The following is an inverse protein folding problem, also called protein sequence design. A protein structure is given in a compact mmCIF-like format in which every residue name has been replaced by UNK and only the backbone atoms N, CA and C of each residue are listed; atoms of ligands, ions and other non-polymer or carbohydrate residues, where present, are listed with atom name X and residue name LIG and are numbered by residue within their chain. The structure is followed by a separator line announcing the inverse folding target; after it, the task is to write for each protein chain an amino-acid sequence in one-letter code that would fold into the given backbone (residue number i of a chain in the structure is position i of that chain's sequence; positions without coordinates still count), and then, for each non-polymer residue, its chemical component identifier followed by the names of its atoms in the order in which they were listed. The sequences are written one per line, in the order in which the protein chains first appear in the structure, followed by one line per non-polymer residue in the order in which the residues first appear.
data_IF_578322298989
#
_entry.id   IF_578322298989
#
_cell.length_a   1.000
_cell.length_b   1.000
_cell.length_c   1.000
_cell.angle_alpha   90.00
_cell.angle_beta   90.00
_cell.angle_gamma   90.00
#
_symmetry.space_group_name_H-M   'P 1'
#
loop_
_entity.id
_entity.type
_entity.pdbx_description
1 polymer ?
#
# COMPACT_ATOMS: atom_id res chain seq x y z
N UNK A 1 -7.71 11.31 -14.87
CA UNK A 1 -6.71 10.96 -14.48
C UNK A 1 -6.02 10.73 -15.73
N UNK A 2 -4.57 10.97 -15.45
CA UNK A 2 -3.72 10.44 -16.67
C UNK A 2 -3.47 8.83 -16.23
N UNK A 3 -2.79 7.92 -17.14
CA UNK A 3 -2.54 7.06 -16.88
C UNK A 3 -0.91 6.27 -16.14
N UNK A 4 -0.45 7.69 -16.70
CA UNK A 4 0.47 7.61 -15.39
C UNK A 4 -0.03 8.08 -14.21
N UNK A 5 -0.19 8.68 -13.66
CA UNK A 5 -0.45 9.18 -12.45
C UNK A 5 -1.23 7.83 -11.86
N UNK A 6 -2.36 7.31 -12.61
CA UNK A 6 -2.18 5.79 -12.19
C UNK A 6 -1.64 4.95 -11.71
N UNK A 7 -1.14 4.53 -12.60
CA UNK A 7 0.45 4.19 -12.20
C UNK A 7 1.40 4.28 -11.09
N UNK A 8 1.35 5.11 -11.03
CA UNK A 8 2.25 6.25 -9.63
C UNK A 8 1.13 6.02 -8.38
N UNK A 9 0.12 6.14 -8.56
CA UNK A 9 -0.54 5.73 -7.59
C UNK A 9 -0.68 4.25 -6.84
N UNK A 10 -1.04 3.79 -7.88
CA UNK A 10 -0.51 1.89 -7.76
C UNK A 10 0.84 1.62 -7.36
N UNK A 11 1.77 1.79 -7.58
CA UNK A 11 3.74 1.67 -7.19
C UNK A 11 3.04 1.65 -6.20
N UNK A 12 3.03 3.31 -5.17
CA UNK A 12 3.33 3.97 -4.18
C UNK A 12 2.36 3.22 -3.25
N UNK A 13 0.96 2.89 -3.27
CA UNK A 13 0.38 1.67 -2.66
C UNK A 13 0.64 0.41 -2.28
N UNK A 14 0.77 -0.18 -3.76
CA UNK A 14 1.35 -1.24 -3.50
C UNK A 14 3.29 -1.55 -2.66
N UNK A 15 4.07 -0.71 -2.13
CA UNK A 15 4.57 -0.42 -1.72
C UNK A 15 4.67 -0.50 -0.16
N UNK A 16 3.31 1.13 0.13
CA UNK A 16 3.00 0.90 1.39
C UNK A 16 2.03 -0.01 1.97
N UNK A 17 1.32 -0.92 1.58
CA UNK A 17 0.88 -2.41 1.89
C UNK A 17 1.62 -3.43 2.11
N UNK A 18 2.87 -3.16 1.03
CA UNK A 18 3.91 -4.36 1.31
C UNK A 18 4.57 -4.12 2.40
N UNK A 19 4.77 -2.55 3.05
CA UNK A 19 5.67 -2.85 4.28
C UNK A 19 4.98 -2.67 5.36
N UNK A 20 4.00 -2.56 5.19
CA UNK A 20 3.10 -2.87 6.46
C UNK A 20 2.27 -4.40 6.73
N UNK A 21 2.01 -4.99 5.72
CA UNK A 21 2.35 -6.77 5.69
C UNK A 21 3.84 -7.06 6.26
N UNK A 22 4.84 -6.95 5.71
CA UNK A 22 5.91 -7.40 6.41
C UNK A 22 6.27 -7.91 7.80
N UNK A 23 6.11 -7.04 8.59
CA UNK A 23 6.10 -7.65 9.75
C UNK A 23 4.88 -8.52 10.01
N UNK A 24 3.80 -8.31 9.74
CA UNK A 24 2.48 -9.04 10.10
C UNK A 24 2.96 -10.37 9.87
N UNK A 25 3.48 -12.02 11.08
CA UNK A 25 3.51 -13.16 10.86
C UNK A 25 4.86 -13.33 10.54
N UNK A 26 5.93 -12.76 11.50
CA UNK A 26 7.17 -13.30 11.75
C UNK A 26 6.47 -14.56 12.95
N UNK A 27 7.13 -16.31 12.35
CA UNK A 27 6.92 -17.08 13.25
C UNK A 27 8.45 -17.49 13.34
N UNK A 28 9.07 -17.85 14.33
CA UNK A 28 10.56 -17.89 14.69
C UNK A 28 10.51 -19.43 14.66
N UNK A 29 11.54 -20.14 14.58
CA UNK A 29 12.06 -21.49 14.21
C UNK A 29 11.78 -21.95 15.59
N UNK A 30 12.12 -21.53 16.78
CA UNK A 30 11.62 -21.56 18.39
C UNK A 30 9.71 -21.67 18.75
N UNK A 31 8.99 -21.30 17.78
CA UNK A 31 7.90 -21.61 17.66
C UNK A 31 7.10 -22.60 16.72
N UNK A 32 7.83 -23.14 16.04
CA UNK A 32 7.80 -24.25 14.85
C UNK A 32 8.43 -25.45 15.60
N UNK A 33 8.62 -25.52 16.94
CA UNK A 33 8.95 -26.69 17.35
C UNK A 33 9.78 -28.13 17.13
N UNK A 34 10.55 -27.29 15.82
CA UNK A 34 12.17 -27.52 15.13
C UNK A 34 12.95 -26.81 14.88
N UNK A 35 14.08 -26.88 15.79
CA UNK A 35 15.23 -26.15 15.60
C UNK A 35 16.41 -26.96 15.47
N UNK A 36 16.85 -27.21 14.12
CA UNK A 36 17.51 -27.83 12.98
C UNK A 36 18.88 -27.46 13.67
N UNK A 37 19.87 -28.38 14.71
CA UNK A 37 21.14 -27.82 14.68
C UNK A 37 22.02 -27.06 14.44
N UNK A 38 22.61 -25.69 14.59
CA UNK A 38 23.46 -24.99 13.49
C UNK A 38 22.59 -23.89 13.03
N UNK A 39 21.37 -23.65 13.23
CA UNK A 39 20.93 -22.58 12.87
C UNK A 39 20.49 -21.28 13.99
N UNK A 40 20.48 -20.16 14.00
CA UNK A 40 20.09 -19.17 14.84
C UNK A 40 18.52 -19.73 15.17
N UNK A 41 18.29 -19.60 16.39
CA UNK A 41 16.74 -19.92 16.95
C UNK A 41 15.66 -19.02 16.09
N UNK A 42 16.20 -17.58 15.67
CA UNK A 42 15.75 -16.36 15.33
C UNK A 42 15.40 -16.80 13.29
N UNK A 43 16.17 -17.50 13.41
CA UNK A 43 15.59 -17.83 11.94
C UNK A 43 14.01 -18.05 11.38
N UNK A 44 13.49 -17.24 10.39
CA UNK A 44 12.45 -17.80 10.01
C UNK A 44 12.31 -19.23 9.75
N UNK A 45 11.46 -19.72 10.35
CA UNK A 45 11.26 -21.24 9.93
C UNK A 45 10.46 -21.71 8.73
N UNK A 46 9.89 -20.50 7.99
CA UNK A 46 9.48 -20.50 6.59
C UNK A 46 9.08 -19.60 5.82
N UNK A 47 10.31 -19.44 5.11
CA UNK A 47 10.11 -18.71 4.32
C UNK A 47 9.20 -17.94 2.88
N UNK A 48 8.21 -17.85 3.13
CA UNK A 48 7.17 -18.20 3.06
C UNK A 48 5.97 -16.17 1.94
N UNK A 49 7.85 -15.38 1.50
CA UNK A 49 8.08 -14.00 1.58
C UNK A 49 6.78 -14.19 -0.20
N UNK A 50 6.85 -15.39 -0.98
CA UNK A 50 6.14 -15.07 -2.25
C UNK A 50 4.10 -14.98 -1.11
N UNK A 51 4.32 -15.76 -0.49
CA UNK A 51 2.81 -15.73 -0.12
C UNK A 51 2.43 -14.45 0.37
N UNK A 52 2.87 -13.55 1.18
CA UNK A 52 2.61 -12.36 1.75
C UNK A 52 3.08 -11.53 0.44
N UNK A 53 3.77 -11.93 -0.67
CA UNK A 53 3.85 -10.66 -1.51
C UNK A 53 2.67 -11.07 -2.62
N UNK A 54 1.76 -12.27 -2.68
CA UNK A 54 0.27 -12.58 -3.17
C UNK A 54 -0.39 -11.78 -2.64
N UNK A 55 -0.61 -12.35 -0.92
CA UNK A 55 -1.68 -11.02 0.09
C UNK A 55 -1.96 -9.32 -0.40
N UNK A 56 -0.29 -9.46 -0.24
CA UNK A 56 -0.12 -7.98 -0.43
C UNK A 56 -0.70 -7.32 -1.97
N UNK A 57 -0.77 -8.25 -2.79
CA UNK A 57 -0.93 -7.54 -4.25
C UNK A 57 -2.63 -7.78 -4.13
N UNK A 58 -3.01 -8.69 -3.56
CA UNK A 58 -4.57 -8.33 -4.04
C UNK A 58 -4.75 -7.25 -2.78
N UNK A 59 -4.57 -6.57 -1.84
CA UNK A 59 -5.05 -5.90 -0.53
C UNK A 59 -4.88 -4.48 -1.68
N UNK A 60 -3.98 -4.67 -2.15
CA UNK A 60 -3.07 -3.53 -2.83
C UNK A 60 -4.52 -2.87 -4.16
N UNK A 61 -4.81 -4.11 -5.06
CA UNK A 61 -5.48 -4.07 -6.06
C UNK A 61 -7.08 -3.53 -5.61
N UNK A 62 -7.71 -4.01 -4.63
CA UNK A 62 -8.60 -3.33 -3.81
C UNK A 62 -8.90 -1.99 -3.53
N UNK A 63 -7.66 -1.48 -2.70
CA UNK A 63 -7.45 -0.59 -2.02
C UNK A 63 -7.07 0.61 -3.66
N UNK A 64 -6.46 0.21 -4.49
CA UNK A 64 -6.26 0.79 -5.55
C UNK A 64 -7.14 1.62 -6.11
N UNK A 65 -8.01 0.52 -6.73
CA UNK A 65 -9.71 0.27 -7.67
C UNK A 65 -10.55 1.19 -6.25
N UNK A 66 -10.38 1.42 -5.55
CA UNK A 66 -11.29 2.22 -4.54
C UNK A 66 -10.87 3.79 -4.16
N UNK A 67 -9.28 3.90 -4.54
CA UNK A 67 -8.54 5.48 -4.60
C UNK A 67 -9.03 6.07 -5.83
N UNK A 68 -8.80 4.90 -6.74
CA UNK A 68 -9.20 5.29 -8.79
C UNK A 68 -10.06 5.85 -8.73
N UNK A 69 -11.45 5.44 -8.19
CA UNK A 69 -12.50 5.20 -8.21
C UNK A 69 -13.05 6.74 -7.43
N UNK A 70 -12.73 6.77 -6.03
CA UNK A 70 -12.93 8.03 -5.63
C UNK A 70 -12.20 9.24 -6.24
N UNK A 71 -11.11 9.04 -6.78
CA UNK A 71 -10.32 10.16 -7.53
C UNK A 71 -11.45 10.72 -8.54
N UNK A 72 -11.78 9.80 -9.32
CA UNK A 72 -12.51 10.12 -10.78
C UNK A 72 -13.71 9.90 -10.85
N UNK A 73 -14.55 10.03 -9.23
CA UNK A 73 -15.97 10.28 -8.92
C UNK A 73 -16.00 11.70 -8.84
N UNK A 74 -15.15 12.64 -8.42
CA UNK A 74 -15.49 14.45 -8.63
C UNK A 74 -15.80 14.82 -7.42
N UNK A 75 -16.27 13.34 -6.18
CA UNK A 75 -16.70 13.71 -5.19
C UNK A 75 -15.79 14.97 -4.05
N UNK A 76 -14.60 15.11 -4.67
CA UNK A 76 -13.70 16.18 -4.00
C UNK A 76 -13.62 16.68 -5.00
N UNK A 77 -13.50 17.88 -5.06
CA UNK A 77 -13.27 18.91 -6.35
C UNK A 77 -12.22 19.79 -5.42
N UNK A 78 -11.13 20.81 -6.30
CA UNK A 78 -10.27 21.57 -6.05
C UNK A 78 -10.83 22.59 -5.63
N UNK A 79 -11.92 23.23 -6.27
CA UNK A 79 -12.66 24.16 -5.55
C UNK A 79 -13.38 23.56 -4.63
N UNK A 80 -13.99 22.71 -3.91
CA UNK A 80 -13.72 22.15 -2.45
C UNK A 80 -12.88 22.98 -1.34
N UNK A 81 -11.78 22.53 -2.19
CA UNK A 81 -10.36 23.04 -1.22
C UNK A 81 -10.49 24.56 -1.34
N UNK A 82 -10.35 25.22 -2.19
CA UNK A 82 -10.20 26.58 -2.44
C UNK A 82 -10.97 27.03 -1.20
N UNK A 83 -12.52 26.83 -1.05
CA UNK A 83 -13.51 27.09 -0.04
C UNK A 83 -12.62 26.83 1.01
N UNK A 84 -11.78 25.99 1.10
CA UNK A 84 -11.22 25.93 3.07
C UNK A 84 -9.81 26.60 3.40
N UNK A 85 -9.80 27.48 1.61
CA UNK A 85 -8.51 27.71 1.84
C UNK A 85 -8.64 30.02 1.15
N UNK A 86 -8.90 30.73 2.48
CA UNK A 86 -9.28 31.40 1.96
C UNK A 86 -7.70 32.75 1.15
N UNK A 87 -7.73 33.01 -0.05
CA UNK A 87 -6.67 33.77 -0.29
C UNK A 87 -5.88 33.10 -1.32
N UNK A 88 -6.50 32.43 -2.02
CA UNK A 88 -6.31 31.63 -3.76
C UNK A 88 -6.62 32.44 -4.82
N UNK A 89 -5.54 32.71 -5.34
CA UNK A 89 -6.13 34.37 -6.66
C UNK A 89 -6.95 33.72 -7.57
N UNK A 90 -7.76 34.47 -8.07
CA UNK A 90 -8.85 33.92 -8.86
C UNK A 90 -8.13 33.95 -10.53
N UNK A 91 -8.21 32.28 -10.86
CA UNK A 91 -8.25 32.17 -12.28
C UNK A 91 -6.62 31.24 -12.27
N UNK A 92 -6.44 30.32 -11.92
CA UNK A 92 -5.48 29.47 -12.40
C UNK A 92 -5.58 28.05 -12.99
N UNK A 93 -6.15 28.22 -14.10
CA UNK A 93 -6.22 28.84 -15.59
C UNK A 93 -6.94 28.05 -16.57
N UNK A 94 -7.28 28.82 -17.92
CA UNK A 94 -8.10 29.17 -18.57
C UNK A 94 -9.50 29.65 -18.10
#
# INVERSE_FOLDING_TARGET
MTITAALIVFAITWFMVFFVVLPIRFTSQSEAGEVVPGTPQSAPADYLVKKKALITTAITVVLWGLIVWFITSGLVSIADLERWTPGAPPGANP
#
